data_IF_081426520100
#
_entry.id   IF_081426520100
#
_cell.length_a   1.000
_cell.length_b   1.000
_cell.length_c   1.000
_cell.angle_alpha   90.00
_cell.angle_beta   90.00
_cell.angle_gamma   90.00
#
_symmetry.space_group_name_H-M   'P 1'
#
loop_
_entity.id
_entity.type
_entity.pdbx_description
1 polymer ?
#
# COMPACT_ATOMS: atom_id res chain seq x y z
N UNK A 1 -1.81 -10.06 -8.04
CA UNK A 1 -2.57 -10.40 -6.83
C UNK A 1 -2.28 -9.32 -5.65
N UNK A 2 -2.64 -8.70 -5.29
CA UNK A 2 -2.79 -8.05 -4.40
C UNK A 2 -3.11 -9.07 -3.02
N UNK A 3 -1.88 -9.62 -2.44
CA UNK A 3 -2.47 -10.04 -1.09
C UNK A 3 -2.22 -9.20 0.21
N UNK A 4 -2.97 -8.86 0.84
CA UNK A 4 -3.67 -7.87 1.82
C UNK A 4 -4.23 -6.36 1.46
N UNK A 5 -5.56 -6.99 1.19
CA UNK A 5 -6.74 -5.60 1.60
C UNK A 5 -7.04 -5.63 2.76
N UNK A 6 -6.54 -5.50 3.63
CA UNK A 6 -6.44 -4.85 4.91
C UNK A 6 -6.98 -3.57 4.84
N UNK A 7 -7.73 -3.09 5.37
CA UNK A 7 -8.58 -1.63 5.35
C UNK A 7 -7.60 -0.55 6.11
N UNK A 8 -6.56 -0.51 5.79
CA UNK A 8 -5.39 -0.10 6.12
C UNK A 8 -4.70 1.02 4.87
N UNK A 9 -5.53 0.99 3.38
CA UNK A 9 -5.04 1.37 2.35
C UNK A 9 -4.07 0.58 1.92
N UNK A 10 -2.85 0.00 2.64
CA UNK A 10 -1.86 -0.66 1.91
C UNK A 10 -1.83 -1.89 0.87
N UNK A 11 -1.63 -2.14 0.11
CA UNK A 11 -1.70 -3.47 -0.38
C UNK A 11 0.16 -4.34 -0.81
N UNK A 12 0.70 -5.51 -0.68
CA UNK A 12 1.31 -5.91 -1.11
C UNK A 12 1.76 -6.28 -2.20
N UNK A 13 2.54 -5.90 -3.24
CA UNK A 13 2.78 -6.58 -4.68
C UNK A 13 4.07 -7.43 -4.80
N UNK A 14 3.41 -8.44 -5.03
CA UNK A 14 4.33 -9.56 -5.07
C UNK A 14 5.39 -9.28 -6.29
N UNK A 15 5.31 -8.93 -7.12
CA UNK A 15 5.92 -9.32 -8.59
C UNK A 15 6.83 -8.07 -8.17
N UNK A 16 7.16 -7.28 -7.37
CA UNK A 16 8.09 -5.95 -7.43
C UNK A 16 8.48 -6.45 -6.00
N UNK A 17 7.90 -7.11 -5.19
CA UNK A 17 8.79 -7.06 -3.43
C UNK A 17 8.07 -5.93 -2.65
N UNK A 18 6.92 -5.09 -3.27
CA UNK A 18 7.12 -3.65 -2.63
C UNK A 18 5.50 -3.11 -1.92
N UNK A 19 5.80 -2.72 -1.16
CA UNK A 19 3.95 -2.01 -0.43
C UNK A 19 3.82 -0.89 -1.75
N UNK A 20 2.78 -0.93 -2.21
CA UNK A 20 1.71 -0.36 -3.03
C UNK A 20 0.58 0.38 -2.13
N UNK A 21 0.75 1.49 -2.10
CA UNK A 21 -0.31 1.97 -0.91
C UNK A 21 -0.94 3.30 -2.05
N UNK A 22 -2.43 3.99 -2.10
CA UNK A 22 -2.69 5.33 -1.97
C UNK A 22 -1.54 6.46 -1.78
N UNK A 23 -1.68 7.55 -2.71
CA UNK A 23 -1.31 8.47 -2.67
C UNK A 23 -1.29 9.36 -1.31
N UNK A 24 -2.73 9.37 -0.84
CA UNK A 24 -3.36 10.44 0.05
C UNK A 24 -2.61 9.76 1.43
N UNK A 25 -2.70 7.96 1.47
CA UNK A 25 -2.29 7.64 2.71
C UNK A 25 -0.64 7.56 2.81
N UNK A 26 0.19 7.43 1.63
CA UNK A 26 1.31 7.80 2.35
C UNK A 26 1.88 9.49 2.40
N UNK A 27 0.94 10.20 2.29
CA UNK A 27 0.58 11.43 2.52
C UNK A 27 0.39 11.92 3.73
N UNK A 28 -0.05 11.48 4.31
CA UNK A 28 -0.74 11.58 6.04
C UNK A 28 0.31 11.33 7.08
N UNK A 29 1.07 10.26 5.94
CA UNK A 29 2.28 9.32 6.75
C UNK A 29 3.50 10.08 6.82
N UNK A 30 3.68 10.93 5.76
CA UNK A 30 4.98 11.60 5.62
C UNK A 30 4.94 13.57 5.98
N UNK A 31 3.33 13.32 6.26
CA UNK A 31 3.18 14.99 6.73
C UNK A 31 4.13 15.34 8.03
#
# INVERSE_FOLDING_TARGET
>A
MLIGKDNSGFGWDERRQRIVAEDAVWNSYIS
#
